data_IF_728678369311
#
_entry.id   IF_728678369311
#
_cell.length_a   1.000
_cell.length_b   1.000
_cell.length_c   1.000
_cell.angle_alpha   90.00
_cell.angle_beta   90.00
_cell.angle_gamma   90.00
#
_symmetry.space_group_name_H-M   'P 1'
#
loop_
_entity.id
_entity.type
_entity.pdbx_description
1 polymer ?
#
# COMPACT_ATOMS: atom_id res chain seq x y z
N UNK A 1 33.46 -2.43 -0.34
CA UNK A 1 33.30 -0.97 -1.20
C UNK A 1 32.27 -0.05 -0.66
N UNK A 2 31.88 0.94 0.08
CA UNK A 2 30.79 1.17 0.67
C UNK A 2 30.44 2.70 0.92
N UNK A 3 31.06 4.08 0.22
CA UNK A 3 31.49 5.14 0.65
C UNK A 3 30.62 6.09 -1.07
N UNK A 4 30.26 5.65 -1.71
CA UNK A 4 29.64 6.72 -2.89
C UNK A 4 28.09 6.37 -3.05
N UNK A 5 27.11 5.52 -1.99
CA UNK A 5 25.95 5.72 -2.28
C UNK A 5 25.00 6.30 -1.08
N UNK A 6 25.69 6.69 0.09
CA UNK A 6 24.93 6.98 0.90
C UNK A 6 23.69 8.40 0.31
N UNK A 7 24.58 9.30 -0.16
CA UNK A 7 23.51 10.45 -1.35
C UNK A 7 22.62 10.46 -2.02
N UNK A 8 23.13 8.94 -2.59
CA UNK A 8 22.21 8.67 -3.49
C UNK A 8 21.00 7.88 -3.18
N UNK A 9 21.44 6.99 -2.11
CA UNK A 9 20.21 6.15 -1.42
C UNK A 9 19.48 7.43 -0.54
N UNK A 10 20.23 8.06 -0.07
CA UNK A 10 19.01 9.20 0.66
C UNK A 10 18.25 10.29 0.07
N UNK A 11 18.45 10.54 -1.26
CA UNK A 11 17.89 11.19 -2.54
C UNK A 11 16.51 10.25 -3.01
N UNK A 12 16.60 8.77 -3.46
CA UNK A 12 15.93 7.88 -3.79
C UNK A 12 15.14 7.57 -2.18
N UNK A 13 15.28 7.21 -1.14
CA UNK A 13 14.57 7.43 -0.15
C UNK A 13 13.46 8.67 0.34
N UNK A 14 14.10 9.83 0.04
CA UNK A 14 13.03 10.98 0.00
C UNK A 14 12.26 11.06 -0.90
N UNK A 15 12.67 10.73 -2.35
CA UNK A 15 11.84 10.55 -3.45
C UNK A 15 10.45 9.57 -3.23
N UNK A 16 11.08 8.27 -2.69
CA UNK A 16 9.97 7.36 -2.51
C UNK A 16 9.17 7.89 -1.29
N UNK A 17 9.53 8.50 -0.05
CA UNK A 17 9.01 8.53 1.12
C UNK A 17 7.73 9.96 0.66
N UNK A 18 8.14 11.00 -0.23
CA UNK A 18 7.21 11.91 -0.67
C UNK A 18 5.79 11.11 -1.54
N UNK A 19 6.03 10.10 -2.02
CA UNK A 19 5.27 9.18 -3.12
C UNK A 19 4.76 8.31 -2.09
N UNK A 20 5.13 7.62 -1.21
CA UNK A 20 4.61 6.83 -0.06
C UNK A 20 3.36 7.78 0.75
N UNK A 21 3.92 8.79 1.54
CA UNK A 21 3.31 9.27 2.64
C UNK A 21 1.63 9.50 2.12
N UNK A 22 1.39 10.32 1.18
CA UNK A 22 -0.35 10.60 0.62
C UNK A 22 -1.09 9.31 -0.05
N UNK A 23 -0.10 8.52 -0.34
CA UNK A 23 -0.58 7.00 -0.78
C UNK A 23 -1.08 6.78 0.11
N UNK A 24 -0.24 6.26 1.43
CA UNK A 24 -1.06 5.13 2.93
C UNK A 24 -1.93 6.30 3.41
N UNK A 25 -2.23 7.58 3.04
CA UNK A 25 -3.04 8.29 4.22
C UNK A 25 -4.49 8.30 2.87
N UNK A 26 -4.27 8.02 1.38
CA UNK A 26 -5.35 7.55 0.66
C UNK A 26 -5.69 6.10 1.04
N UNK A 27 -5.01 5.19 1.15
CA UNK A 27 -5.52 3.97 1.34
C UNK A 27 -5.95 3.84 2.96
N UNK A 28 -5.62 4.65 3.96
CA UNK A 28 -6.57 4.35 4.92
C UNK A 28 -8.07 5.38 4.80
N UNK A 29 -8.44 5.87 4.23
CA UNK A 29 -9.29 6.33 3.90
C UNK A 29 -10.37 5.53 3.03
N UNK A 30 -9.45 4.60 1.92
CA UNK A 30 -10.19 3.52 1.37
C UNK A 30 -10.63 2.27 2.33
N UNK A 31 -9.75 2.02 3.50
CA UNK A 31 -9.92 1.23 4.50
C UNK A 31 -11.58 1.82 5.41
N UNK A 32 -11.79 2.77 5.12
CA UNK A 32 -12.86 3.76 6.11
C UNK A 32 -11.65 3.87 7.91
N UNK A 33 -10.18 4.16 7.85
CA UNK A 33 -9.92 4.68 8.93
C UNK A 33 -9.21 5.87 8.30
N UNK A 34 -9.12 6.60 9.98
CA UNK A 34 -8.09 7.80 9.82
C UNK A 34 -6.95 8.21 9.38
N UNK A 35 -6.74 9.58 8.74
CA UNK A 35 -5.25 9.58 7.72
C UNK A 35 -4.24 8.83 8.65
N UNK A 36 -3.90 9.03 10.39
CA UNK A 36 -3.28 8.56 10.58
C UNK A 36 -2.69 7.12 10.86
N UNK A 37 -3.83 6.23 10.84
CA UNK A 37 -3.30 4.68 10.59
C UNK A 37 -2.41 4.19 9.47
N UNK A 38 -2.96 5.23 8.75
CA UNK A 38 -2.06 5.14 7.15
C UNK A 38 -0.37 5.47 7.01
N UNK A 39 -0.71 6.52 7.95
CA UNK A 39 1.33 7.09 8.35
C UNK A 39 1.53 6.39 9.59
N UNK A 40 1.33 5.24 10.50
CA UNK A 40 1.57 4.73 11.13
C UNK A 40 1.79 2.95 10.33
N UNK A 41 1.24 3.27 9.83
CA UNK A 41 1.48 1.37 8.99
C UNK A 41 2.61 2.01 7.99
N UNK A 42 2.77 3.10 7.43
CA UNK A 42 3.80 3.25 6.40
C UNK A 42 5.15 3.05 7.79
N UNK A 43 5.27 3.87 8.63
CA UNK A 43 6.73 3.90 9.27
C UNK A 43 6.80 2.74 9.95
N UNK A 44 6.01 1.85 10.48
CA UNK A 44 5.37 0.36 11.05
C UNK A 44 6.12 -0.71 10.20
N UNK A 45 5.30 -0.69 8.66
CA UNK A 45 6.40 -1.35 7.92
C UNK A 45 7.37 -1.13 7.41
N UNK A 46 7.97 -0.01 7.09
CA UNK A 46 9.47 0.33 6.57
C UNK A 46 10.30 0.31 7.35
N UNK A 47 10.29 0.14 8.82
CA UNK A 47 10.84 -0.01 10.15
C UNK A 47 11.20 -1.07 10.52
N UNK A 48 10.05 -2.01 10.63
CA UNK A 48 10.26 -3.78 10.59
C UNK A 48 10.73 -4.48 9.52
N UNK A 49 10.31 -3.81 8.44
CA UNK A 49 11.04 -4.38 7.14
C UNK A 49 12.45 -4.37 6.63
N UNK A 50 12.83 -3.23 7.20
CA UNK A 50 14.16 -2.65 7.23
C UNK A 50 15.45 -3.09 8.38
N UNK A 51 14.75 -3.57 9.74
CA UNK A 51 15.12 -4.27 10.31
C UNK A 51 15.38 -5.94 10.29
N UNK A 52 14.00 -6.27 9.64
CA UNK A 52 14.24 -7.99 9.66
C UNK A 52 14.53 -8.35 8.30
N UNK A 53 14.27 -7.60 7.25
CA UNK A 53 14.00 -7.99 6.15
C UNK A 53 15.28 -8.32 5.47
N UNK A 54 15.19 -8.70 4.10
CA UNK A 54 16.61 -9.13 3.12
C UNK A 54 16.44 -8.40 2.31
N UNK A 55 15.43 -7.85 1.75
CA UNK A 55 15.68 -7.63 0.08
C UNK A 55 15.53 -6.00 0.14
N UNK A 56 16.65 -5.68 -1.16
CA UNK A 56 16.99 -4.50 -0.89
C UNK A 56 16.23 -3.16 -1.40
N UNK A 57 15.02 -3.89 -2.19
CA UNK A 57 14.33 -3.36 -2.91
C UNK A 57 12.97 -3.07 -2.63
N UNK A 58 12.50 -3.58 -1.71
CA UNK A 58 11.08 -4.02 -1.25
C UNK A 58 11.07 -3.37 -0.09
N UNK A 59 9.84 -2.51 -0.31
CA UNK A 59 9.04 -1.58 0.23
C UNK A 59 7.52 -1.95 1.17
N UNK A 60 7.49 -2.30 2.04
CA UNK A 60 6.27 -2.48 3.09
C UNK A 60 5.98 -1.53 3.33
N UNK A 61 4.25 -1.00 3.07
CA UNK A 61 3.64 -0.40 2.92
C UNK A 61 1.73 -0.87 2.86
N UNK A 62 1.23 0.42 3.13
CA UNK A 62 -0.45 -0.21 2.95
C UNK A 62 -0.87 -0.11 1.37
N UNK A 63 -1.43 -0.94 0.94
CA UNK A 63 -1.56 -1.47 -0.16
C UNK A 63 -3.50 -0.70 -0.32
N UNK A 64 -3.93 -0.79 -1.74
CA UNK A 64 -5.18 -0.54 -2.02
C UNK A 64 -5.92 -1.82 -1.59
N UNK A 65 -6.15 -2.61 -2.09
CA UNK A 65 -6.54 -4.00 -2.30
C UNK A 65 -6.23 -4.62 -0.82
N UNK A 66 -5.28 -4.64 0.06
CA UNK A 66 -5.54 -4.91 1.84
C UNK A 66 -6.24 -3.58 2.69
N UNK A 67 -6.34 -2.41 2.18
CA UNK A 67 -7.06 -1.19 2.58
C UNK A 67 -8.74 -1.89 2.10
N UNK A 68 -9.32 -2.22 0.99
CA UNK A 68 -10.39 -2.63 0.43
C UNK A 68 -11.09 -3.92 1.19
N UNK A 69 -9.94 -4.79 1.40
CA UNK A 69 -10.26 -6.00 2.18
C UNK A 69 -10.55 -6.10 4.07
N UNK A 70 -9.86 -4.81 4.45
CA UNK A 70 -10.03 -4.53 5.66
C UNK A 70 -11.39 -3.91 5.89
N UNK A 71 -11.63 -2.66 4.92
CA UNK A 71 -12.98 -2.06 4.46
C UNK A 71 -14.27 -2.98 4.09
N UNK A 72 -14.03 -3.64 3.77
CA UNK A 72 -15.28 -5.09 3.69
C UNK A 72 -15.07 -5.73 4.64
N UNK A 73 -14.25 -6.29 5.57
CA UNK A 73 -14.12 -6.97 6.40
C UNK A 73 -14.65 -6.64 7.90
N UNK A 74 -14.33 -5.42 8.60
CA UNK A 74 -14.60 -4.11 9.21
C UNK A 74 -16.12 -3.90 8.85
N UNK A 75 -16.85 -3.47 7.71
CA UNK A 75 -18.31 -2.88 7.69
C UNK A 75 -19.01 -4.52 7.34
N UNK A 76 -18.75 -5.81 7.12
CA UNK A 76 -19.57 -6.49 7.61
C UNK A 76 -19.42 -7.04 9.25
N UNK A 77 -18.23 -7.28 9.99
CA UNK A 77 -17.92 -7.15 11.41
C UNK A 77 -18.78 -6.25 11.95
N UNK A 78 -18.84 -4.68 11.79
CA UNK A 78 -18.88 -3.74 12.93
C UNK A 78 -20.00 -3.28 12.20
N UNK A 79 -20.37 -3.62 10.50
CA UNK A 79 -21.69 -2.30 10.72
C UNK A 79 -21.26 -1.36 10.37
N UNK A 80 -22.30 -0.05 10.70
CA UNK A 80 -22.03 1.05 10.94
C UNK A 80 -21.20 2.25 11.69
N UNK A 81 -20.41 1.31 13.16
CA UNK A 81 -20.18 1.81 14.22
C UNK A 81 -18.36 1.93 13.51
N UNK A 82 -18.32 3.09 13.60
CA UNK A 82 -16.78 3.69 13.62
C UNK A 82 -16.19 3.33 14.82
N UNK A 83 -15.97 2.88 15.49
CA UNK A 83 -14.98 3.18 16.67
C UNK A 83 -15.09 1.38 17.34
N UNK A 84 -16.42 0.74 16.79
CA UNK A 84 -16.09 -1.06 16.43
C UNK A 84 -15.19 -1.26 15.48
N UNK A 85 -15.55 -0.90 14.48
CA UNK A 85 -14.81 -0.44 13.14
C UNK A 85 -13.32 -0.48 13.66
N UNK A 86 -13.07 -0.03 14.07
CA UNK A 86 -11.29 0.80 14.44
C UNK A 86 -10.96 -0.46 15.21
N UNK A 87 -11.49 -1.23 15.97
CA UNK A 87 -11.13 -1.69 16.83
C UNK A 87 -10.91 -3.05 16.29
N UNK A 88 -12.14 -3.70 15.46
CA UNK A 88 -11.98 -5.13 14.58
C UNK A 88 -10.62 -5.01 13.76
N UNK A 89 -10.40 -3.47 12.77
CA UNK A 89 -9.64 -3.20 12.24
C UNK A 89 -8.19 -3.76 13.01
N UNK A 90 -8.00 -3.26 13.98
CA UNK A 90 -6.45 -3.16 14.45
C UNK A 90 -6.60 -4.81 15.34
N UNK A 91 -7.51 -5.37 15.35
CA UNK A 91 -7.62 -6.96 15.51
C UNK A 91 -7.40 -7.95 14.77
N UNK A 92 -8.06 -7.35 13.23
CA UNK A 92 -7.46 -8.28 12.06
C UNK A 92 -6.49 -7.95 11.16
N UNK A 93 -5.89 -6.85 11.23
CA UNK A 93 -4.49 -6.64 10.81
C UNK A 93 -3.46 -7.13 12.16
N UNK A 94 -3.69 -7.52 13.00
CA UNK A 94 -2.80 -7.84 14.38
C UNK A 94 -2.81 -9.56 14.13
N UNK A 95 -4.25 -10.22 13.62
CA UNK A 95 -4.43 -11.38 13.71
C UNK A 95 -3.97 -12.03 12.12
N UNK A 96 -3.41 -11.29 11.30
CA UNK A 96 -3.30 -11.21 9.91
C UNK A 96 -1.49 -11.80 9.94
N UNK A 97 -1.03 -10.38 11.01
CA UNK A 97 0.33 -10.74 11.63
C UNK A 97 1.02 -11.76 12.32
N UNK A 98 0.05 -12.08 13.37
CA UNK A 98 -0.12 -13.61 13.69
C UNK A 98 -0.20 -14.62 13.40
N UNK A 99 -0.71 -14.96 12.08
CA UNK A 99 -0.41 -15.76 10.69
C UNK A 99 0.53 -15.57 10.20
N UNK A 100 1.09 -14.33 9.59
CA UNK A 100 2.62 -14.57 9.13
C UNK A 100 3.77 -14.94 9.53
N UNK A 101 3.33 -14.76 11.12
CA UNK A 101 4.73 -15.17 12.09
C UNK A 101 4.88 -16.54 12.22
N UNK A 102 3.77 -17.07 12.28
CA UNK A 102 3.16 -18.71 12.44
C UNK A 102 3.54 -19.33 11.68
N UNK A 103 3.35 -18.76 10.00
CA UNK A 103 3.86 -18.90 8.91
C UNK A 103 5.64 -19.28 8.76
N UNK A 104 5.99 -18.33 9.16
CA UNK A 104 7.43 -18.24 9.68
C UNK A 104 8.45 -19.18 10.53
N UNK A 105 6.89 -19.13 11.31
CA UNK A 105 7.71 -20.28 12.19
C UNK A 105 7.73 -21.93 11.76
N UNK A 106 6.56 -21.96 11.15
CA UNK A 106 6.30 -23.44 10.47
C UNK A 106 7.32 -23.37 8.96
N UNK A 107 8.06 -22.26 9.18
CA UNK A 107 8.88 -22.29 7.42
C UNK A 107 8.17 -22.66 6.74
N UNK A 108 6.83 -22.01 6.18
CA UNK A 108 6.05 -22.09 5.15
C UNK A 108 6.53 -21.27 3.91
N UNK A 109 7.86 -20.28 4.60
CA UNK A 109 8.50 -19.71 2.96
C UNK A 109 8.97 -20.69 2.14
N UNK A 110 9.05 -21.81 2.57
CA UNK A 110 10.14 -22.75 1.82
C UNK A 110 8.68 -23.39 0.73
N UNK A 111 7.74 -23.15 0.76
CA UNK A 111 6.45 -23.38 -0.58
C UNK A 111 6.84 -22.37 -1.75
N UNK A 112 7.60 -21.22 -0.97
CA UNK A 112 7.70 -20.44 -2.31
C UNK A 112 8.62 -20.74 -3.51
N UNK A 113 9.36 -21.59 -3.26
CA UNK A 113 10.23 -22.35 -4.48
C UNK A 113 9.36 -22.95 -4.69
N UNK A 114 7.92 -23.54 -4.62
CA UNK A 114 7.44 -24.58 -5.72
C UNK A 114 6.67 -23.63 -6.65
N UNK A 115 6.79 -22.55 -6.46
CA UNK A 115 6.69 -21.56 -7.76
C UNK A 115 7.33 -21.22 -8.73
N UNK A 116 7.30 -21.86 -10.67
CA UNK A 116 7.79 -21.40 -11.20
C UNK A 116 7.74 -20.38 -11.70
N UNK A 117 9.06 -20.24 -12.12
CA UNK A 117 9.20 -18.31 -12.98
C UNK A 117 8.83 -17.80 -13.81
N UNK A 118 7.46 -19.05 -14.78
CA UNK A 118 6.78 -18.11 -15.81
C UNK A 118 5.26 -17.79 -15.06
N UNK A 119 5.63 -18.33 -13.66
CA UNK A 119 3.76 -17.61 -12.84
C UNK A 119 4.13 -16.73 -12.19
N UNK A 120 5.58 -16.27 -12.24
CA UNK A 120 5.64 -15.19 -11.61
C UNK A 120 5.92 -13.99 -12.52
N UNK A 121 6.39 -14.07 -13.59
CA UNK A 121 6.31 -13.39 -14.65
C UNK A 121 5.13 -12.80 -15.06
N UNK A 122 4.21 -13.99 -15.46
CA UNK A 122 2.54 -13.65 -15.56
C UNK A 122 2.18 -12.80 -14.54
N UNK A 123 2.16 -13.25 -13.19
CA UNK A 123 1.61 -12.29 -11.75
C UNK A 123 2.12 -10.78 -12.56
N UNK A 124 3.53 -10.59 -12.27
CA UNK A 124 3.99 -9.87 -12.71
C UNK A 124 3.43 -8.40 -13.38
N UNK A 125 3.68 -8.91 -14.75
CA UNK A 125 2.15 -8.29 -15.67
C UNK A 125 0.96 -8.35 -15.61
N UNK A 126 0.29 -8.86 -14.64
CA UNK A 126 -1.08 -8.76 -14.06
C UNK A 126 -1.17 -7.86 -13.29
N UNK A 127 -0.34 -7.50 -12.37
CA UNK A 127 -0.18 -6.87 -11.22
C UNK A 127 0.18 -5.14 -11.75
N UNK A 128 0.75 -5.71 -12.52
CA UNK A 128 1.41 -3.99 -13.36
C UNK A 128 -0.13 -3.46 -14.50
N UNK A 129 -1.29 -4.39 -14.76
CA UNK A 129 -2.00 -4.12 -15.04
C UNK A 129 -3.37 -3.58 -14.23
N UNK A 130 -3.06 -4.37 -13.32
CA UNK A 130 -4.12 -3.84 -11.91
C UNK A 130 -3.46 -3.15 -11.49
N UNK A 131 -2.46 -2.39 -10.84
CA UNK A 131 -1.99 -1.43 -10.76
C UNK A 131 -2.34 -0.03 -11.36
N UNK A 132 -2.39 -0.17 -12.94
CA UNK A 132 -2.62 1.28 -13.91
C UNK A 132 -3.87 1.26 -13.78
N UNK A 133 -4.83 0.50 -14.08
CA UNK A 133 -6.32 0.39 -13.91
C UNK A 133 -7.18 0.74 -12.73
N UNK A 134 -5.88 0.52 -11.07
CA UNK A 134 -6.44 1.03 -10.51
C UNK A 134 -6.25 2.73 -10.33
N UNK A 135 -4.70 2.88 -10.92
CA UNK A 135 -4.77 4.49 -10.45
C UNK A 135 -5.70 5.01 -11.90
N UNK A 136 -6.56 4.74 -12.63
CA UNK A 136 -7.14 5.66 -13.38
C UNK A 136 -8.24 6.37 -12.82
N UNK A 137 -9.42 5.96 -12.43
CA UNK A 137 -10.22 6.85 -11.24
C UNK A 137 -9.37 8.11 -10.68
N UNK A 138 -8.09 7.52 -10.18
CA UNK A 138 -7.72 8.78 -9.48
C UNK A 138 -7.09 9.86 -10.38
N UNK A 139 -6.77 9.09 -11.80
CA UNK A 139 -6.30 10.58 -12.75
C UNK A 139 -7.77 11.13 -13.64
N UNK A 140 -8.56 10.45 -14.19
CA UNK A 140 -9.96 11.03 -14.14
C UNK A 140 -11.05 12.35 -13.08
N UNK A 141 -10.42 11.86 -11.91
CA UNK A 141 -11.43 12.35 -10.86
C UNK A 141 -12.58 11.27 -10.36
N UNK A 142 -12.51 10.17 -10.58
CA UNK A 142 -13.91 9.05 -10.76
C UNK A 142 -13.95 8.49 -9.32
N UNK A 143 -15.05 8.64 -8.88
CA UNK A 143 -15.24 7.81 -7.97
C UNK A 143 -15.93 6.58 -8.21
N UNK A 144 -15.12 5.34 -7.52
CA UNK A 144 -15.52 3.71 -8.80
C UNK A 144 -16.12 2.89 -7.44
N UNK A 145 -16.87 2.08 -7.56
CA UNK A 145 -17.30 1.48 -6.34
C UNK A 145 -16.75 -0.45 -6.74
N UNK A 146 -16.43 -0.53 -8.46
CA UNK A 146 -16.13 -2.15 -8.38
C UNK A 146 -14.71 -1.91 -7.67
N UNK A 147 -14.46 -3.24 -7.22
CA UNK A 147 -13.59 -3.91 -7.18
C UNK A 147 -12.67 -4.69 -7.36
N UNK A 148 -12.90 -5.51 -8.54
CA UNK A 148 -12.64 -6.29 -9.25
C UNK A 148 -12.30 -5.45 -10.65
N UNK A 149 -11.14 -6.24 -11.37
CA UNK A 149 -10.69 -5.48 -12.14
C UNK A 149 -11.63 -5.46 -13.67
N UNK A 150 -12.09 -6.56 -14.36
CA UNK A 150 -13.43 -5.93 -15.19
C UNK A 150 -14.36 -5.59 -15.07
N UNK A 151 -15.25 -5.12 -13.54
CA UNK A 151 -16.21 -4.60 -13.46
C UNK A 151 -15.38 -3.08 -13.44
N UNK A 152 -14.22 -2.83 -13.01
CA UNK A 152 -13.64 -1.26 -12.45
C UNK A 152 -13.27 -0.96 -14.17
N UNK A 153 -13.04 -1.13 -15.17
CA UNK A 153 -12.71 -1.10 -16.59
C UNK A 153 -13.66 -0.72 -17.48
N UNK A 154 -14.79 -1.47 -17.19
CA UNK A 154 -16.13 -1.24 -17.58
C UNK A 154 -16.89 -0.31 -17.13
N UNK A 155 -16.79 0.19 -15.90
CA UNK A 155 -16.89 1.57 -15.13
C UNK A 155 -16.49 2.98 -15.50
N UNK A 156 -14.99 2.76 -15.72
CA UNK A 156 -14.28 3.72 -16.14
C UNK A 156 -14.76 4.32 -17.67
N UNK A 157 -14.79 3.07 -18.56
CA UNK A 157 -15.20 3.25 -20.18
C UNK A 157 -17.16 3.83 -20.16
N UNK A 158 -17.62 3.14 -18.95
CA UNK A 158 -18.96 4.04 -19.16
C UNK A 158 -19.12 5.35 -18.53
N UNK A 159 -18.10 5.72 -17.47
CA UNK A 159 -18.28 7.03 -17.32
C UNK A 159 -17.09 8.00 -17.54
N UNK A 160 -16.41 7.28 -19.34
CA UNK A 160 -15.96 8.64 -20.15
C UNK A 160 -16.58 10.04 -20.04
N UNK A 161 -17.58 10.10 -20.05
CA UNK A 161 -18.74 11.56 -20.24
C UNK A 161 -18.18 12.19 -19.24
N UNK A 162 -17.97 11.84 -17.95
CA UNK A 162 -17.82 12.26 -17.04
C UNK A 162 -16.45 12.42 -16.41
N UNK A 163 -15.56 12.42 -16.90
CA UNK A 163 -14.26 12.70 -17.23
C UNK A 163 -13.30 13.72 -16.71
N UNK A 164 -13.02 14.24 -15.41
CA UNK A 164 -12.34 15.29 -15.37
C UNK A 164 -10.70 15.92 -16.38
N UNK A 165 -10.98 16.43 -16.97
CA UNK A 165 -9.94 16.84 -18.54
C UNK A 165 -9.16 17.38 -17.63
N UNK A 166 -9.28 18.32 -16.40
CA UNK A 166 -8.04 19.14 -15.93
C UNK A 166 -7.05 18.16 -15.13
N UNK A 167 -7.71 17.17 -14.44
CA UNK A 167 -6.85 16.16 -13.45
C UNK A 167 -6.48 15.42 -14.26
N UNK A 168 -6.94 14.79 -15.50
CA UNK A 168 -6.33 13.81 -16.93
C UNK A 168 -4.61 14.55 -17.08
N UNK A 169 -5.00 15.94 -17.62
CA UNK A 169 -4.01 16.93 -17.87
C UNK A 169 -2.81 16.71 -17.32
N UNK A 170 -3.36 17.03 -15.91
CA UNK A 170 -2.17 17.06 -14.92
C UNK A 170 -1.65 16.04 -14.43
N UNK A 171 -2.52 14.67 -14.55
CA UNK A 171 -1.77 13.88 -14.45
C UNK A 171 -0.64 13.21 -15.69
N UNK A 172 -1.13 13.25 -16.48
CA UNK A 172 -0.53 13.17 -17.28
C UNK A 172 0.88 14.22 -18.01
N UNK A 173 0.67 14.88 -17.89
CA UNK A 173 1.88 16.28 -17.32
C UNK A 173 2.79 15.80 -16.51
N UNK A 174 1.91 15.20 -15.21
CA UNK A 174 2.90 14.61 -13.90
C UNK A 174 3.79 13.79 -14.88
N UNK A 175 3.06 12.94 -15.54
CA UNK A 175 3.92 11.48 -15.75
C UNK A 175 5.14 11.60 -16.86
N UNK A 176 4.63 12.43 -17.75
CA UNK A 176 5.62 13.25 -18.70
C UNK A 176 6.89 14.04 -18.15
N UNK A 177 6.78 14.30 -17.28
CA UNK A 177 7.30 15.24 -16.32
C UNK A 177 8.30 14.41 -15.94
N UNK A 178 7.82 13.33 -15.14
CA UNK A 178 8.38 12.26 -14.40
C UNK A 178 9.38 11.58 -15.60
N UNK A 179 9.24 11.26 -16.93
CA UNK A 179 9.98 10.45 -17.25
C UNK A 179 10.48 10.87 -18.09
N UNK A 180 10.58 12.58 -18.49
CA UNK A 180 11.81 13.70 -18.72
C UNK A 180 13.15 13.84 -17.22
N UNK A 181 12.27 13.73 -16.10
CA UNK A 181 13.32 14.03 -15.46
C UNK A 181 14.14 13.23 -14.88
N UNK A 182 13.77 11.90 -14.76
CA UNK A 182 14.17 10.69 -14.90
C UNK A 182 15.98 10.26 -15.97
N UNK A 183 15.36 11.07 -17.36
CA UNK A 183 16.95 10.77 -17.98
C UNK A 183 17.91 12.04 -17.20
N UNK A 184 17.81 12.93 -15.99
CA UNK A 184 18.48 13.68 -15.81
C UNK A 184 19.18 13.13 -14.28
N UNK A 185 20.26 12.57 -14.65
CA UNK A 185 20.82 11.99 -13.58
C UNK A 185 21.42 12.46 -12.05
N UNK A 186 20.83 13.79 -12.07
CA UNK A 186 20.90 14.88 -10.66
C UNK A 186 19.81 15.20 -9.88
N UNK A 187 18.56 14.70 -10.48
CA UNK A 187 17.33 14.93 -10.05
C UNK A 187 16.64 14.09 -9.60
N UNK A 188 16.15 13.82 -8.52
CA UNK A 188 15.15 12.43 -8.49
C UNK A 188 13.73 13.47 -9.02
N UNK A 189 13.42 12.75 -9.57
CA UNK A 189 12.72 13.36 -10.96
C UNK A 189 10.84 12.88 -9.79
N UNK A 190 10.54 11.88 -9.20
CA UNK A 190 9.50 11.89 -8.54
C UNK A 190 9.34 12.79 -7.36
N UNK A 191 10.24 13.19 -6.74
CA UNK A 191 10.75 14.21 -5.74
C UNK A 191 9.77 15.69 -6.45
N UNK A 192 10.86 16.13 -7.81
CA UNK A 192 10.82 16.92 -8.59
C UNK A 192 9.12 17.19 -8.72
N UNK A 193 8.59 16.58 -9.41
CA UNK A 193 7.41 16.21 -9.83
C UNK A 193 6.45 16.76 -8.48
N UNK A 194 6.74 15.62 -7.43
CA UNK A 194 5.49 16.03 -6.15
C UNK A 194 5.93 17.76 -5.37
N UNK A 195 6.86 17.85 -5.41
CA UNK A 195 7.12 19.33 -5.08
C UNK A 195 6.87 20.70 -5.99
N UNK A 196 6.96 20.46 -7.68
CA UNK A 196 6.24 20.97 -8.58
C UNK A 196 5.00 20.99 -8.33
N UNK A 197 4.29 20.01 -7.89
CA UNK A 197 2.50 20.02 -8.24
C UNK A 197 2.13 20.64 -6.80
N UNK A 198 2.99 20.51 -5.52
CA UNK A 198 2.33 21.15 -4.26
C UNK A 198 2.63 22.21 -4.09
N UNK A 199 3.79 23.44 -5.44
CA UNK A 199 4.07 25.07 -5.69
C UNK A 199 2.71 25.35 -6.46
N UNK A 200 2.56 24.32 -7.38
CA UNK A 200 1.37 24.17 -8.34
C UNK A 200 -0.34 24.39 -7.62
N UNK A 201 -0.55 23.99 -6.74
CA UNK A 201 -1.49 23.31 -6.29
C UNK A 201 -2.69 24.42 -5.87
N UNK A 202 -2.32 25.92 -5.80
CA UNK A 202 -3.13 26.89 -5.88
C UNK A 202 -3.73 27.33 -7.25
N UNK A 203 -3.09 27.17 -8.32
CA UNK A 203 -3.37 27.06 -9.88
C UNK A 203 -4.11 26.12 -9.86
N UNK A 204 -3.61 24.93 -9.89
CA UNK A 204 -4.18 23.70 -9.99
C UNK A 204 -5.65 23.64 -9.54
N UNK A 205 -6.05 24.08 -8.11
CA UNK A 205 -7.59 24.26 -7.74
C UNK A 205 -8.12 25.03 -8.25
N UNK A 206 -7.33 26.63 -8.46
CA UNK A 206 -8.30 27.03 -9.29
C UNK A 206 -8.83 26.42 -11.59
N UNK A 207 -8.32 25.46 -11.73
CA UNK A 207 -8.65 25.24 -12.57
C UNK A 207 -9.63 23.44 -11.91
N UNK A 208 -9.96 23.54 -11.03
CA UNK A 208 -10.76 22.49 -10.50
C UNK A 208 -10.03 20.96 -10.55
N UNK A 209 -9.14 20.99 -9.99
CA UNK A 209 -8.62 19.47 -9.64
C UNK A 209 -8.36 19.51 -8.74
N UNK A 210 -8.96 18.34 -7.82
CA UNK A 210 -9.13 17.77 -6.53
C UNK A 210 -7.73 17.71 -5.82
N UNK A 211 -7.84 18.76 -4.85
CA UNK A 211 -6.54 18.68 -4.07
C UNK A 211 -6.90 17.66 -2.86
N UNK A 212 -5.34 16.88 -2.05
CA UNK A 212 -5.89 16.07 -0.99
C UNK A 212 -6.19 16.70 0.14
N UNK A 213 -6.16 17.95 0.49
CA UNK A 213 -6.47 18.74 1.75
C UNK A 213 -5.91 18.42 2.87
N UNK A 214 -6.08 19.47 3.85
CA UNK A 214 -5.30 19.10 5.03
C UNK A 214 -5.50 18.18 5.56
N UNK A 215 -4.24 17.50 5.99
CA UNK A 215 -4.16 15.99 6.29
C UNK A 215 -3.80 16.20 8.15
N UNK A 216 -5.13 16.17 8.90
CA UNK A 216 -4.70 16.51 10.50
C UNK A 216 -4.30 14.84 11.13
N UNK A 217 -3.10 14.88 11.50
CA UNK A 217 -2.31 13.85 12.50
C UNK A 217 -2.57 13.89 13.20
N UNK A 218 -3.74 13.39 14.04
CA UNK A 218 -3.13 13.21 15.99
C UNK A 218 -2.71 12.10 16.66
N UNK A 219 -1.63 12.32 16.82
CA UNK A 219 -0.87 10.76 16.89
C UNK A 219 -0.55 10.83 18.44
N UNK A 220 -1.67 9.87 18.45
CA UNK A 220 -2.26 8.92 20.43
C UNK A 220 -1.68 7.81 20.23
N UNK A 221 -1.45 7.66 21.29
CA UNK A 221 -1.76 5.82 21.78
C UNK A 221 -2.76 5.63 21.88
N UNK A 222 -3.07 4.52 20.92
CA UNK A 222 -4.29 3.88 20.36
C UNK A 222 -4.96 3.01 22.15
N UNK A 223 -6.12 3.53 22.28
CA UNK A 223 -6.72 2.69 23.79
C UNK A 223 -6.86 1.19 22.34
N UNK A 224 -6.71 0.18 22.94
CA UNK A 224 -6.49 -1.12 22.37
C UNK A 224 -8.06 -1.45 23.17
N UNK A 225 -9.24 -1.19 23.11
CA UNK A 225 -10.39 -1.59 23.42
C UNK A 225 -10.65 -2.95 22.92
N UNK A 226 -10.46 -4.15 23.34
CA UNK A 226 -11.14 -5.93 22.80
C UNK A 226 -13.05 -5.17 22.73
N UNK A 227 -13.75 -5.19 21.87
CA UNK A 227 -15.07 -5.14 22.23
C UNK A 227 -15.38 -6.54 23.00
N UNK A 228 -16.64 -6.53 23.42
CA UNK A 228 -17.26 -7.66 23.95
C UNK A 228 -18.49 -7.79 23.14
N UNK A 229 -18.01 -9.43 23.40
CA UNK A 229 -18.99 -10.22 22.85
C UNK A 229 -18.87 -10.76 21.59
N UNK A 230 -16.96 -10.55 20.84
CA UNK A 230 -16.53 -10.54 19.36
C UNK A 230 -16.58 -12.07 19.20
N UNK A 231 -17.26 -12.56 17.94
CA UNK A 231 -16.88 -14.14 17.50
C UNK A 231 -15.04 -13.87 17.10
N UNK A 232 -14.99 -14.96 17.62
CA UNK A 232 -13.25 -15.13 17.21
C UNK A 232 -12.89 -15.71 15.63
N UNK A 233 -14.19 -16.72 15.34
CA UNK A 233 -14.24 -17.78 14.48
C UNK A 233 -14.13 -16.43 12.80
N UNK A 234 -14.83 -16.01 12.72
CA UNK A 234 -15.12 -14.82 11.69
C UNK A 234 -13.83 -13.83 11.33
N UNK A 235 -13.34 -13.60 12.49
CA UNK A 235 -12.11 -12.50 12.60
C UNK A 235 -10.74 -13.53 12.03
N UNK A 236 -10.62 -14.76 12.31
CA UNK A 236 -9.65 -15.05 12.16
C UNK A 236 -9.57 -15.73 10.55
N UNK A 237 -11.16 -15.66 9.90
CA UNK A 237 -11.17 -16.02 8.60
C UNK A 237 -10.54 -15.15 7.80
N UNK A 238 -11.25 -13.88 8.35
CA UNK A 238 -10.75 -12.40 7.85
C UNK A 238 -9.21 -12.67 7.90
N UNK A 239 -9.13 -12.56 9.13
CA UNK A 239 -7.28 -12.50 9.15
C UNK A 239 -6.86 -13.24 7.79
N UNK A 240 -6.74 -14.25 7.74
CA UNK A 240 -6.27 -15.31 7.37
C UNK A 240 -6.80 -15.00 5.55
N UNK A 241 -7.61 -13.97 5.38
CA UNK A 241 -7.63 -13.91 3.72
C UNK A 241 -7.14 -12.59 3.61
N UNK A 242 -6.93 -11.50 4.55
CA UNK A 242 -6.23 -10.62 4.79
C UNK A 242 -4.55 -10.90 4.59
N UNK A 243 -4.02 -11.76 5.55
CA UNK A 243 -2.79 -12.66 5.58
C UNK A 243 -2.50 -13.26 4.18
N UNK A 244 -3.27 -13.73 3.12
CA UNK A 244 -2.97 -14.42 1.78
C UNK A 244 -3.48 -12.92 1.25
N UNK A 245 -3.32 -12.11 0.67
CA UNK A 245 -3.50 -11.21 0.24
C UNK A 245 -2.55 -10.61 0.65
N UNK A 246 -2.06 -10.27 1.51
CA UNK A 246 -0.43 -9.63 1.87
C UNK A 246 0.57 -10.39 1.21
N UNK A 247 0.06 -11.70 1.29
CA UNK A 247 1.49 -11.98 1.06
C UNK A 247 1.38 -12.40 -0.01
N UNK A 248 0.67 -12.27 -1.48
CA UNK A 248 0.59 -12.42 -2.76
C UNK A 248 0.99 -11.73 -3.47
N UNK A 249 1.21 -10.03 -2.60
CA UNK A 249 1.68 -8.93 -2.91
C UNK A 249 3.09 -8.56 -2.51
N UNK A 250 3.19 -8.77 -1.25
CA UNK A 250 4.36 -9.09 -0.59
C UNK A 250 5.78 -9.85 -1.66
N UNK A 251 5.14 -10.94 -1.77
CA UNK A 251 5.68 -12.02 -2.20
C UNK A 251 6.03 -12.36 -3.76
N UNK A 252 4.80 -11.60 -4.55
CA UNK A 252 4.55 -11.54 -6.05
C UNK A 252 6.06 -10.06 -6.29
N UNK A 253 5.89 -9.10 -5.58
CA UNK A 253 6.81 -7.84 -5.90
C UNK A 253 8.26 -8.42 -5.82
N UNK A 254 8.45 -8.95 -4.70
CA UNK A 254 9.76 -9.14 -3.92
C UNK A 254 10.34 -9.96 -4.58
N UNK A 255 9.77 -11.23 -5.00
CA UNK A 255 10.44 -12.05 -6.02
C UNK A 255 10.42 -11.50 -6.88
N UNK A 256 9.60 -11.21 -8.01
CA UNK A 256 9.61 -10.47 -9.38
C UNK A 256 10.69 -9.19 -9.50
N UNK A 257 10.87 -8.48 -8.59
CA UNK A 257 12.37 -7.36 -8.06
C UNK A 257 13.58 -8.40 -8.23
N UNK A 258 13.61 -9.57 -7.40
CA UNK A 258 14.87 -10.17 -6.70
C UNK A 258 15.29 -11.32 -8.33
N UNK A 259 14.16 -11.19 -9.08
CA UNK A 259 14.85 -12.52 -10.45
C UNK A 259 15.28 -11.58 -11.31
N UNK A 260 15.17 -9.89 -11.69
CA UNK A 260 15.41 -9.13 -12.17
C UNK A 260 17.06 -8.72 -12.16
N UNK A 261 17.58 -9.18 -10.73
CA UNK A 261 18.60 -8.66 -10.54
C UNK A 261 19.55 -9.74 -9.93
N UNK A 262 18.61 -11.13 -9.74
CA UNK A 262 19.52 -11.97 -9.64
C UNK A 262 19.94 -12.30 -7.92
N UNK A 263 19.16 -11.87 -7.26
CA UNK A 263 19.04 -11.35 -5.80
C UNK A 263 18.82 -12.78 -5.02
N UNK A 264 19.19 -13.02 -3.94
CA UNK A 264 18.90 -14.42 -2.88
C UNK A 264 17.41 -13.83 -2.35
N UNK A 265 16.44 -14.42 -1.99
CA UNK A 265 15.33 -14.68 -1.57
C UNK A 265 15.17 -15.30 -0.36
N UNK A 266 14.96 -14.31 1.01
CA UNK A 266 14.38 -15.14 1.63
C UNK A 266 13.23 -15.16 3.11
N UNK A 267 12.04 -16.17 1.99
CA UNK A 267 11.26 -16.17 2.09
C UNK A 267 10.42 -16.15 3.66
N UNK A 268 10.99 -17.07 4.73
CA UNK A 268 10.66 -16.91 5.41
C UNK A 268 11.32 -15.68 6.43
N UNK A 269 11.98 -15.08 6.34
CA UNK A 269 12.76 -13.81 6.88
C UNK A 269 11.30 -12.87 6.50
N UNK A 270 11.01 -12.83 5.50
CA UNK A 270 9.86 -11.52 4.83
C UNK A 270 8.95 -12.13 5.37
N UNK A 271 8.33 -13.32 5.40
CA UNK A 271 7.37 -13.56 6.06
C UNK A 271 7.08 -12.89 7.90
N UNK A 272 8.30 -13.25 8.80
CA UNK A 272 8.15 -12.55 10.04
C UNK A 272 8.74 -11.36 9.53
N UNK A 273 9.07 -10.58 9.04
CA UNK A 273 8.90 -9.54 8.95
C UNK A 273 7.69 -8.66 8.64
N UNK A 274 6.97 -9.02 7.10
CA UNK A 274 5.49 -8.30 7.15
C UNK A 274 4.72 -9.16 8.70
N UNK A 275 4.74 -10.38 9.37
CA UNK A 275 4.29 -10.11 10.55
C UNK A 275 4.22 -9.30 11.72
N UNK A 276 5.84 -9.13 11.91
CA UNK A 276 6.09 -8.19 13.06
C UNK A 276 5.84 -6.60 12.76
N UNK A 277 5.76 -6.71 11.09
CA UNK A 277 5.28 -5.39 10.99
C UNK A 277 3.69 -4.95 10.84
N UNK A 278 3.08 -6.07 10.52
CA UNK A 278 0.74 -5.93 10.85
C UNK A 278 0.87 -6.36 12.41
N UNK A 279 1.38 -6.89 13.05
CA UNK A 279 1.27 -7.03 14.25
C UNK A 279 1.22 -5.16 15.23
N UNK A 280 2.70 -5.05 14.80
CA UNK A 280 2.46 -3.53 14.99
C UNK A 280 1.77 -2.40 14.44
N UNK A 281 1.35 -2.77 13.61
CA UNK A 281 0.56 -1.97 12.74
C UNK A 281 -0.87 -1.79 13.87
N UNK A 282 -1.84 -3.33 13.52
CA UNK A 282 -2.88 -3.78 14.30
C UNK A 282 -2.33 -3.11 16.05
N UNK A 283 -1.36 -2.79 16.67
CA UNK A 283 -1.39 -2.80 18.42
C UNK A 283 -1.52 -0.98 18.19
N UNK A 284 -0.89 -0.81 17.49
CA UNK A 284 -0.76 1.20 17.11
C UNK A 284 -1.98 1.56 15.69
N UNK A 285 -3.16 0.80 15.81
CA UNK A 285 -4.16 1.32 15.15
C UNK A 285 -4.20 1.77 13.42
N UNK A 286 -2.73 0.91 12.93
CA UNK A 286 -2.63 1.36 11.73
C UNK A 286 -3.53 0.28 10.50
N UNK A 287 -2.94 0.68 9.47
CA UNK A 287 -3.78 -0.20 8.45
C UNK A 287 -2.80 -1.79 7.94
N UNK A 288 -3.18 -2.28 7.48
CA UNK A 288 -2.22 -3.45 6.68
C UNK A 288 -1.13 -3.07 6.44
N UNK A 289 -0.16 -3.83 6.52
CA UNK A 289 0.92 -3.51 5.41
C UNK A 289 1.36 -4.88 4.55
N UNK A 290 1.69 -4.77 3.19
CA UNK A 290 2.55 -5.41 2.63
C UNK A 290 3.66 -4.97 1.39
#
# INVERSE_FOLDING_TARGET
MRTRTAGADLLAGLSIAGLLLPEAVAYSGVAGLPPQAGVIALFAGLLCYGLIGRSRVAIVTATSSSAAVLASATLTLGGGDLALRLALASILVAGAGAAFVLAAALRLGALSHLIARPVLRGYAFGLALVIAVKQWPHLVNLHTQATGFFPLVAEILRAHPSWHWPSLACGLAALAGLMVLERVPRMPGALTVIVGSILASSWLNAQGVALTGPIHLALGMPALALPAGVDWLPLAEFSLALMLILFAESYGSIRSFALKRDEEVQPNRDLLALGVANILCGLLQGTPVG
#
